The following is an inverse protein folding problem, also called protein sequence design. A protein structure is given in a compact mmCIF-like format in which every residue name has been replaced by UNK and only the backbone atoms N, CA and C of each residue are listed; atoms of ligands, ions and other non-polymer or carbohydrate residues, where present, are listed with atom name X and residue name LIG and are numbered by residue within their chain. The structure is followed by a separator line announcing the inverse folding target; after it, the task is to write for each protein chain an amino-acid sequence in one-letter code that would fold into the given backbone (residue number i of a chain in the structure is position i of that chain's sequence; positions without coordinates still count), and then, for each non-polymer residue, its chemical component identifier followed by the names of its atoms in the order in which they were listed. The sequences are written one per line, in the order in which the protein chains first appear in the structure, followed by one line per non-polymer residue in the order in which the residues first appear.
data_IF_404655407127
#
_entry.id   IF_404655407127
#
_cell.length_a   1.000
_cell.length_b   1.000
_cell.length_c   1.000
_cell.angle_alpha   90.00
_cell.angle_beta   90.00
_cell.angle_gamma   90.00
#
_symmetry.space_group_name_H-M   'P 1'
#
loop_
_entity.id
_entity.type
_entity.pdbx_description
1 polymer ?
#
# COMPACT_ATOMS: atom_id res chain seq x y z
N UNK A 1 -32.93 -3.86 -4.15
CA UNK A 1 -31.81 -4.37 -3.29
C UNK A 1 -30.41 -4.11 -3.91
N UNK A 2 -30.41 -4.39 -5.10
CA UNK A 2 -28.92 -3.99 -5.76
C UNK A 2 -27.67 -3.06 -5.81
N UNK A 3 -28.24 -2.19 -5.01
CA UNK A 3 -27.36 -0.64 -5.19
C UNK A 3 -26.97 -0.57 -3.34
N UNK A 4 -27.63 -1.43 -3.02
CA UNK A 4 -27.00 -1.22 -1.55
C UNK A 4 -25.75 -2.73 -1.28
N UNK A 5 -25.72 -3.39 -2.26
CA UNK A 5 -24.93 -4.72 -2.44
C UNK A 5 -23.93 -4.22 -3.32
N UNK A 6 -23.84 -3.22 -4.11
CA UNK A 6 -22.73 -2.85 -4.81
C UNK A 6 -22.02 -1.78 -3.96
N UNK A 7 -23.01 -0.92 -3.81
CA UNK A 7 -22.33 -0.01 -2.20
C UNK A 7 -21.26 -0.54 -1.70
N UNK A 8 -22.06 -1.58 -0.85
CA UNK A 8 -21.45 -2.30 0.00
C UNK A 8 -19.85 -2.98 -0.49
N UNK A 9 -20.22 -3.36 -1.56
CA UNK A 9 -18.97 -4.29 -2.48
C UNK A 9 -18.03 -3.57 -2.46
N UNK A 10 -18.46 -2.10 -3.16
CA UNK A 10 -17.21 -0.77 -3.20
C UNK A 10 -16.76 -0.33 -2.01
N UNK A 11 -17.31 -0.24 -0.83
CA UNK A 11 -16.89 0.08 0.34
C UNK A 11 -15.95 -1.11 0.80
N UNK A 12 -15.91 -2.05 0.10
CA UNK A 12 -15.05 -3.61 1.25
C UNK A 12 -13.61 -3.44 0.16
N UNK A 13 -14.02 -3.10 -1.08
CA UNK A 13 -12.81 -3.23 -2.05
C UNK A 13 -12.06 -1.89 -1.76
N UNK A 14 -12.72 -0.65 -1.16
CA UNK A 14 -11.94 0.38 -0.91
C UNK A 14 -11.13 -0.02 0.24
N UNK A 15 -11.93 -0.94 1.47
CA UNK A 15 -11.63 -0.81 2.75
C UNK A 15 -9.68 -1.77 2.66
N UNK A 16 -10.32 -2.97 1.64
CA UNK A 16 -9.29 -4.07 1.49
C UNK A 16 -8.08 -3.52 0.89
N UNK A 17 -8.37 -2.52 -0.48
CA UNK A 17 -6.99 -2.02 -1.28
C UNK A 17 -6.61 -1.02 0.32
N UNK A 18 -7.01 -0.42 1.60
CA UNK A 18 -6.53 0.44 2.16
C UNK A 18 -5.79 -0.14 3.19
N UNK A 19 -6.25 -1.56 3.67
CA UNK A 19 -5.62 -2.22 4.39
C UNK A 19 -4.65 -3.43 4.18
N UNK A 20 -4.65 -4.07 2.43
CA UNK A 20 -3.23 -4.78 2.00
C UNK A 20 -2.25 -3.59 2.05
N UNK A 21 -2.07 -2.23 1.67
CA UNK A 21 -0.69 -1.91 1.66
C UNK A 21 -0.34 -0.97 2.59
N UNK A 22 -1.10 -1.03 4.00
CA UNK A 22 -0.74 -0.95 5.09
C UNK A 22 0.51 -1.39 5.73
N UNK A 23 1.07 -2.46 5.78
CA UNK A 23 2.01 -3.46 5.80
C UNK A 23 3.35 -3.86 4.94
N UNK A 24 4.51 -3.40 5.85
CA UNK A 24 5.45 -4.20 5.18
C UNK A 24 5.67 -5.00 3.99
N UNK A 25 5.14 -5.77 4.52
CA UNK A 25 4.97 -7.15 3.53
C UNK A 25 3.92 -6.88 2.48
N UNK A 26 2.99 -5.95 2.22
CA UNK A 26 2.48 -6.03 1.04
C UNK A 26 2.77 -4.90 0.52
N UNK A 27 3.66 -4.07 0.85
CA UNK A 27 4.55 -3.21 0.23
C UNK A 27 5.84 -3.87 -0.65
N UNK A 28 6.30 -4.50 0.47
CA UNK A 28 7.67 -5.38 -0.50
C UNK A 28 6.94 -5.91 -1.37
N UNK A 29 6.14 -6.98 -1.56
CA UNK A 29 5.48 -7.58 -2.72
C UNK A 29 5.19 -6.68 -3.76
N UNK A 30 4.58 -5.61 -3.60
CA UNK A 30 3.97 -5.11 -4.59
C UNK A 30 5.30 -4.76 -5.15
N UNK A 31 6.49 -3.96 -4.73
CA UNK A 31 7.40 -3.69 -5.26
C UNK A 31 8.60 -3.86 -5.65
N UNK A 32 8.08 -5.89 -5.75
CA UNK A 32 9.21 -7.19 -5.78
C UNK A 32 10.61 -6.69 -5.07
N UNK A 33 10.21 -5.84 -3.93
CA UNK A 33 11.74 -5.67 -3.03
C UNK A 33 11.60 -6.63 -1.66
N UNK A 34 12.94 -7.05 -1.15
CA UNK A 34 12.91 -7.57 0.17
C UNK A 34 12.38 -6.14 1.31
N UNK A 35 11.92 -7.25 1.92
CA UNK A 35 11.48 -6.29 3.06
C UNK A 35 12.45 -5.95 3.77
N UNK A 36 14.10 -6.30 3.71
CA UNK A 36 14.53 -5.19 4.49
C UNK A 36 15.10 -3.99 3.86
N UNK A 37 14.78 -3.97 2.72
CA UNK A 37 14.88 -2.86 1.86
C UNK A 37 14.15 -2.31 1.62
N UNK A 38 12.46 -2.43 2.28
CA UNK A 38 11.65 -1.78 2.53
C UNK A 38 11.77 -1.16 4.11
N UNK A 39 12.51 -2.04 5.01
CA UNK A 39 12.90 -1.46 6.53
C UNK A 39 13.72 -0.43 6.33
N UNK A 40 14.71 -0.39 5.50
CA UNK A 40 16.07 0.16 4.92
C UNK A 40 15.35 1.70 4.99
N UNK A 41 14.22 2.18 3.81
CA UNK A 41 13.33 3.03 3.57
C UNK A 41 12.76 3.83 4.68
N UNK A 42 12.48 2.99 5.66
CA UNK A 42 11.32 3.53 6.13
C UNK A 42 12.37 4.54 7.45
N UNK A 43 13.16 3.41 7.95
CA UNK A 43 14.80 4.29 8.57
C UNK A 43 15.64 4.85 8.58
N UNK A 44 15.39 6.02 7.13
CA UNK A 44 15.93 6.35 6.52
C UNK A 44 17.49 5.95 6.10
N UNK A 45 17.75 4.99 6.24
CA UNK A 45 19.06 4.17 6.02
C UNK A 45 19.21 4.06 4.78
N UNK A 46 18.66 3.97 3.86
CA UNK A 46 18.66 4.33 2.35
C UNK A 46 18.05 4.97 1.89
N UNK A 47 18.78 6.03 1.00
CA UNK A 47 18.03 7.24 0.31
C UNK A 47 17.59 6.77 -1.14
N UNK A 48 16.12 6.25 -1.06
CA UNK A 48 15.61 6.03 -2.69
C UNK A 48 14.54 6.55 -2.48
N UNK A 49 14.77 8.00 -3.17
CA UNK A 49 13.62 9.56 -3.06
C UNK A 49 12.65 8.48 -4.17
N UNK A 50 13.07 7.71 -5.46
CA UNK A 50 11.83 7.08 -6.15
C UNK A 50 10.76 6.18 -4.86
N UNK A 51 11.42 5.05 -4.91
CA UNK A 51 10.68 4.44 -4.06
C UNK A 51 9.69 4.66 -2.81
N UNK A 52 10.55 6.19 -2.13
CA UNK A 52 9.89 6.69 -0.90
C UNK A 52 8.70 7.16 -1.83
N UNK A 53 8.49 8.26 -2.64
CA UNK A 53 7.92 8.69 -3.80
C UNK A 53 6.80 8.09 -3.91
N UNK A 54 6.84 6.66 -4.62
CA UNK A 54 6.10 5.63 -5.27
C UNK A 54 5.06 5.00 -3.67
N UNK A 55 5.48 4.79 -2.97
CA UNK A 55 5.25 4.27 -1.50
C UNK A 55 4.03 5.36 -0.62
N UNK A 56 4.86 6.42 -0.91
CA UNK A 56 3.54 7.79 -0.47
C UNK A 56 2.57 7.95 -1.43
N UNK A 57 2.54 7.90 -2.74
CA UNK A 57 1.38 7.93 -3.94
C UNK A 57 0.70 6.50 -3.40
N UNK A 58 1.04 5.64 -3.12
CA UNK A 58 0.38 4.40 -3.18
C UNK A 58 -0.45 4.70 -1.76
N UNK A 59 0.08 5.27 -1.01
CA UNK A 59 -0.49 5.41 0.69
C UNK A 59 -2.01 6.63 0.26
N UNK A 60 -1.98 7.81 -0.54
CA UNK A 60 -2.73 8.47 -0.96
C UNK A 60 -3.25 8.41 -2.01
N UNK A 61 -3.27 7.45 -2.57
CA UNK A 61 -4.62 6.56 -3.58
C UNK A 61 -5.27 5.46 -3.13
N UNK A 62 -5.07 4.88 -1.43
CA UNK A 62 -5.45 4.19 -1.00
C UNK A 62 -6.97 4.78 -0.39
#
# INVERSE_FOLDING_TARGET
MEARRRAFQELLSRRERIYVMRTLTAAASHFGLWPTATSNLERGLRRDDALARAYKDCLNAA
#
